data_IF_458055398545
#
_entry.id   IF_458055398545
#
_cell.length_a   1.000
_cell.length_b   1.000
_cell.length_c   1.000
_cell.angle_alpha   90.00
_cell.angle_beta   90.00
_cell.angle_gamma   90.00
#
_symmetry.space_group_name_H-M   'P 1'
#
loop_
_entity.id
_entity.type
_entity.pdbx_description
1 polymer ?
#
# COMPACT_ATOMS: atom_id res chain seq x y z
N UNK A 1 -17.60 -31.21 -1.08
CA UNK A 1 -17.01 -30.62 -1.17
C UNK A 1 -17.08 -29.29 -1.94
N UNK A 2 -17.70 -28.51 -1.04
CA UNK A 2 -18.13 -27.03 -0.97
C UNK A 2 -16.62 -26.52 -1.37
N UNK A 3 -16.27 -26.19 -2.66
CA UNK A 3 -14.93 -25.17 -3.13
C UNK A 3 -15.33 -23.77 -2.56
N UNK A 4 -14.96 -23.25 -1.29
CA UNK A 4 -14.74 -22.16 -0.76
C UNK A 4 -14.42 -20.87 -1.62
N UNK A 5 -15.37 -20.16 -2.69
CA UNK A 5 -15.37 -19.43 -3.37
C UNK A 5 -14.81 -18.83 -2.29
N UNK A 6 -14.03 -17.50 -2.00
CA UNK A 6 -13.50 -16.82 -1.29
C UNK A 6 -14.53 -15.58 -2.41
N UNK A 7 -15.31 -14.71 -1.68
CA UNK A 7 -15.85 -14.00 -2.52
C UNK A 7 -14.80 -12.81 -2.79
N UNK A 8 -15.08 -12.33 -4.53
CA UNK A 8 -13.59 -11.25 -4.71
C UNK A 8 -14.03 -9.58 -3.64
N UNK A 9 -15.36 -9.80 -3.42
CA UNK A 9 -15.63 -8.66 -2.44
C UNK A 9 -14.47 -9.21 -1.13
N UNK A 10 -14.90 -10.27 -0.40
CA UNK A 10 -14.04 -10.64 0.65
C UNK A 10 -11.97 -9.85 0.39
N UNK A 11 -11.84 -10.69 -1.01
CA UNK A 11 -10.76 -10.55 -1.44
C UNK A 11 -10.32 -8.74 -1.00
N UNK A 12 -11.06 -8.27 -1.84
CA UNK A 12 -10.90 -6.34 -1.70
C UNK A 12 -10.60 -6.37 -0.21
N UNK A 13 -11.47 -6.77 0.82
CA UNK A 13 -12.05 -6.43 2.44
C UNK A 13 -10.58 -7.23 3.05
N UNK A 14 -9.76 -8.29 2.81
CA UNK A 14 -8.83 -8.70 2.65
C UNK A 14 -7.83 -7.27 2.90
N UNK A 15 -7.33 -7.79 1.78
CA UNK A 15 -5.85 -6.00 1.14
C UNK A 15 -6.50 -5.26 2.03
N UNK A 16 -7.57 -4.29 2.28
CA UNK A 16 -7.63 -3.26 2.67
C UNK A 16 -6.98 -3.13 4.18
N UNK A 17 -8.04 -4.18 4.65
CA UNK A 17 -7.38 -4.70 6.12
C UNK A 17 -5.84 -4.72 6.73
N UNK A 18 -4.99 -5.56 5.66
CA UNK A 18 -4.13 -5.96 5.63
C UNK A 18 -3.16 -4.52 5.35
N UNK A 19 -3.31 -3.53 4.45
CA UNK A 19 -3.06 -2.64 4.36
C UNK A 19 -2.79 -1.73 5.35
N UNK A 20 -4.50 -1.72 5.51
CA UNK A 20 -4.26 -1.17 7.05
C UNK A 20 -3.63 -1.03 8.55
N UNK A 21 -3.85 -2.53 8.45
CA UNK A 21 -2.65 -3.07 9.55
C UNK A 21 -1.32 -2.70 9.39
N UNK A 22 -0.82 -2.97 8.39
CA UNK A 22 0.26 -2.74 8.17
C UNK A 22 0.84 -1.24 8.54
N UNK A 23 -0.31 -0.36 7.97
CA UNK A 23 0.65 1.00 8.02
C UNK A 23 0.25 1.78 9.28
N UNK A 24 -0.49 0.80 10.79
CA UNK A 24 -0.67 0.84 12.35
C UNK A 24 0.15 0.45 13.17
N UNK A 25 1.00 -0.57 12.11
CA UNK A 25 2.59 -0.96 13.12
C UNK A 25 3.85 -0.32 12.67
N UNK A 26 3.33 0.92 11.73
CA UNK A 26 4.71 1.76 11.38
C UNK A 26 4.07 2.75 12.65
N UNK A 27 4.79 3.35 13.53
CA UNK A 27 4.59 4.36 14.69
C UNK A 27 4.76 5.63 13.91
N UNK A 28 5.22 5.95 12.76
CA UNK A 28 5.48 7.15 12.37
C UNK A 28 4.33 7.43 11.75
N UNK A 29 3.33 6.73 10.85
CA UNK A 29 2.72 6.77 9.73
C UNK A 29 1.57 6.85 10.76
N UNK A 30 1.45 5.89 11.57
CA UNK A 30 0.13 5.64 12.79
C UNK A 30 -0.30 6.88 13.60
N UNK A 31 1.02 7.58 14.47
CA UNK A 31 0.85 8.58 14.60
C UNK A 31 0.51 9.87 13.89
N UNK A 32 0.81 9.90 12.36
CA UNK A 32 0.50 11.16 11.62
C UNK A 32 -0.78 11.45 10.76
N UNK A 33 -1.28 9.92 10.89
CA UNK A 33 -2.46 10.10 10.41
C UNK A 33 -4.12 10.16 10.98
N UNK A 34 -4.73 11.34 10.35
CA UNK A 34 -5.60 11.61 11.08
C UNK A 34 -6.73 11.05 11.64
N UNK A 35 -7.49 10.65 10.13
CA UNK A 35 -8.56 9.54 10.24
C UNK A 35 -8.22 8.61 9.14
N UNK A 36 -7.87 7.01 9.98
CA UNK A 36 -7.19 6.06 9.62
C UNK A 36 -8.36 4.82 8.32
N UNK A 37 -9.70 5.33 8.70
CA UNK A 37 -10.35 4.50 7.93
C UNK A 37 -10.71 5.79 6.81
N UNK A 38 -10.43 6.40 6.21
CA UNK A 38 -9.90 7.30 5.07
C UNK A 38 -9.19 7.63 4.23
N UNK A 39 -8.18 7.56 5.22
CA UNK A 39 -6.72 7.47 4.54
C UNK A 39 -6.57 6.09 3.28
N UNK A 40 -6.97 5.17 3.74
CA UNK A 40 -6.88 3.76 2.06
C UNK A 40 -8.13 3.87 1.97
N UNK A 41 -8.49 3.60 0.43
CA UNK A 41 -9.72 2.88 0.09
C UNK A 41 -9.41 2.12 -1.12
N UNK A 42 -9.53 0.50 -0.42
CA UNK A 42 -8.92 -0.23 -2.02
C UNK A 42 -10.54 -0.66 -2.66
N UNK A 43 -10.23 -0.68 -4.04
CA UNK A 43 -11.68 -0.79 -4.66
C UNK A 43 -11.25 -2.10 -5.47
N UNK A 44 -12.20 -2.05 -6.52
CA UNK A 44 -11.83 -3.30 -8.02
C UNK A 44 -10.51 -2.85 -8.71
N UNK A 45 -10.69 -1.55 -8.71
CA UNK A 45 -9.19 -1.12 -9.77
C UNK A 45 -8.02 -0.48 -9.26
N UNK A 46 -7.91 0.04 -8.35
CA UNK A 46 -7.05 0.32 -7.91
C UNK A 46 -7.28 0.57 -6.02
N UNK A 47 -5.64 0.57 -5.08
CA UNK A 47 -5.31 1.66 -4.28
C UNK A 47 -5.75 2.61 -4.30
N UNK A 48 -6.21 3.43 -3.30
CA UNK A 48 -6.71 4.84 -3.17
C UNK A 48 -6.13 5.45 -2.12
N UNK A 49 -5.10 6.20 -1.59
CA UNK A 49 -4.41 6.77 -0.42
C UNK A 49 -5.07 8.43 -0.58
N UNK A 50 -5.91 8.88 0.27
CA UNK A 50 -5.66 10.45 0.72
C UNK A 50 -4.61 10.67 2.05
N UNK A 51 -3.98 11.45 1.14
CA UNK A 51 -2.64 12.31 1.90
C UNK A 51 -2.99 13.37 2.94
N UNK A 52 -4.34 14.32 2.20
CA UNK A 52 -5.09 15.01 2.81
C UNK A 52 -5.14 14.49 4.44
N UNK A 53 -5.26 13.11 4.94
CA UNK A 53 -5.68 12.50 5.98
C UNK A 53 -4.27 12.50 6.84
N UNK A 54 -2.94 13.10 6.45
CA UNK A 54 -1.67 13.28 7.46
C UNK A 54 -2.11 14.42 8.24
N UNK A 55 -1.21 14.60 9.79
CA UNK A 55 -1.39 15.77 10.06
C UNK A 55 -0.71 17.07 9.40
N UNK A 56 -0.96 18.28 9.43
CA UNK A 56 -1.02 19.45 8.51
C UNK A 56 1.24 19.55 8.59
N UNK A 57 1.34 19.42 9.79
CA UNK A 57 2.93 19.69 10.56
C UNK A 57 3.69 18.67 9.54
N UNK A 58 3.32 17.18 9.32
CA UNK A 58 3.77 16.04 8.66
C UNK A 58 3.39 16.74 7.27
N UNK A 59 2.46 16.91 6.69
CA UNK A 59 2.20 16.72 5.12
C UNK A 59 3.53 18.42 4.84
N UNK A 60 3.44 19.49 4.86
CA UNK A 60 4.72 20.50 5.20
C UNK A 60 5.64 19.84 5.18
N UNK A 61 6.18 18.87 6.09
CA UNK A 61 7.55 18.33 6.41
C UNK A 61 8.30 17.52 5.70
N UNK A 62 7.03 16.43 5.16
CA UNK A 62 7.62 15.01 4.00
C UNK A 62 7.12 15.21 2.85
N UNK A 63 5.29 16.15 2.37
CA UNK A 63 5.25 15.30 1.72
C UNK A 63 5.00 16.71 0.66
N UNK A 64 4.94 17.85 1.00
CA UNK A 64 4.75 19.13 0.20
C UNK A 64 5.96 19.64 -0.26
N UNK A 65 7.53 19.09 -0.07
CA UNK A 65 8.44 19.42 -0.51
C UNK A 65 8.86 18.61 -1.76
N UNK A 66 8.53 17.31 -2.04
CA UNK A 66 8.23 16.41 -2.89
C UNK A 66 7.25 15.32 -2.83
N UNK A 67 6.36 15.50 -3.77
CA UNK A 67 4.95 14.89 -3.53
C UNK A 67 5.06 13.41 -4.19
N UNK A 68 5.57 13.69 -5.16
CA UNK A 68 5.89 12.49 -6.06
C UNK A 68 7.04 11.73 -5.52
N UNK A 69 8.30 11.78 -5.14
CA UNK A 69 8.74 11.72 -4.42
C UNK A 69 8.65 10.61 -3.20
N UNK A 70 7.87 11.34 -2.17
CA UNK A 70 7.24 10.98 -0.82
C UNK A 70 6.58 9.45 -1.28
N UNK A 71 5.31 10.03 -2.89
CA UNK A 71 4.52 8.84 -3.49
C UNK A 71 5.28 7.41 -3.88
N UNK A 72 6.46 7.53 -4.60
CA UNK A 72 7.40 6.56 -4.76
C UNK A 72 7.97 5.86 -3.41
N UNK A 73 8.67 6.80 -2.54
CA UNK A 73 9.16 5.69 -1.54
C UNK A 73 8.03 5.21 -0.52
N UNK A 74 6.63 5.70 -0.55
CA UNK A 74 5.20 5.26 0.12
C UNK A 74 5.26 4.08 -0.54
N UNK A 75 5.06 3.90 -2.01
CA UNK A 75 4.53 2.56 -3.09
C UNK A 75 6.03 1.56 -2.03
N UNK A 76 6.94 1.96 -2.45
CA UNK A 76 8.19 0.97 -1.88
C UNK A 76 8.03 0.35 -0.62
N UNK A 77 7.43 1.21 0.61
CA UNK A 77 7.00 0.75 1.86
C UNK A 77 5.73 -0.04 1.78
N UNK A 78 4.37 0.11 1.35
CA UNK A 78 3.94 -1.28 0.48
C UNK A 78 4.19 -2.66 -0.32
N UNK A 79 4.86 -2.87 -0.32
CA UNK A 79 5.60 -3.60 -1.28
C UNK A 79 5.61 -5.29 -0.77
N UNK A 80 6.14 -4.72 0.74
CA UNK A 80 6.14 -6.23 1.51
C UNK A 80 4.63 -6.78 2.01
N UNK A 81 3.94 -6.03 2.20
CA UNK A 81 2.71 -6.30 2.50
C UNK A 81 1.62 -6.44 1.14
N UNK A 82 1.54 -5.67 0.17
CA UNK A 82 1.34 -6.46 -1.77
C UNK A 82 1.70 -8.11 -1.99
N UNK A 83 2.84 -8.43 -1.54
CA UNK A 83 3.78 -9.59 -1.68
C UNK A 83 3.58 -10.56 -1.04
N UNK A 84 3.06 -10.41 0.45
CA UNK A 84 2.63 -11.20 1.48
C UNK A 84 0.99 -11.71 1.34
N UNK A 85 0.55 -10.83 0.91
CA UNK A 85 -1.44 -10.75 0.12
C UNK A 85 -1.17 -11.60 -1.24
N UNK A 86 -0.94 -11.44 -1.89
CA UNK A 86 -0.68 -12.27 -3.48
C UNK A 86 0.05 -13.72 -3.07
N UNK A 87 1.03 -14.15 -2.35
CA UNK A 87 0.99 -15.63 -1.40
C UNK A 87 -0.25 -16.09 -1.16
N UNK A 88 -0.90 -15.36 -0.25
CA UNK A 88 -1.87 -16.10 0.71
C UNK A 88 -2.68 -16.37 -0.08
N UNK A 89 -3.31 -15.29 -0.85
CA UNK A 89 -4.43 -15.55 -2.42
C UNK A 89 -4.54 -16.78 -2.74
N UNK A 90 -2.88 -16.48 -3.49
CA UNK A 90 -2.64 -17.61 -4.39
C UNK A 90 -3.66 -16.95 -6.01
N UNK A 91 -3.42 -15.48 -6.31
CA UNK A 91 -3.96 -15.33 -7.12
C UNK A 91 -3.25 -15.11 -8.83
N UNK A 92 -3.41 -15.68 -9.40
CA UNK A 92 -2.81 -15.25 -10.96
C UNK A 92 -2.65 -14.20 -11.45
N UNK A 93 -2.99 -12.80 -10.85
CA UNK A 93 -2.87 -11.50 -11.17
C UNK A 93 -1.60 -10.69 -9.76
N UNK A 94 -0.74 -10.21 -10.46
CA UNK A 94 0.95 -9.23 -9.93
C UNK A 94 0.73 -7.87 -9.87
N UNK A 95 -0.07 -7.41 -10.50
CA UNK A 95 -0.43 -5.88 -11.26
C UNK A 95 -1.15 -4.75 -10.01
N UNK A 96 -0.33 -4.08 -9.08
CA UNK A 96 -1.22 -3.28 -8.87
C UNK A 96 -1.49 -2.10 -9.50
N UNK A 97 -2.85 -0.89 -9.08
CA UNK A 97 -2.91 0.26 -9.45
C UNK A 97 -2.87 1.07 -8.25
N UNK A 98 -2.14 2.19 -8.15
CA UNK A 98 -2.40 2.54 -6.80
C UNK A 98 -2.16 4.09 -7.14
N UNK A 99 -3.08 5.04 -6.38
CA UNK A 99 -3.28 6.15 -6.86
C UNK A 99 -3.53 6.71 -5.30
N UNK A 100 -2.38 8.19 -5.35
CA UNK A 100 -2.31 9.01 -3.81
C UNK A 100 -2.80 10.35 -4.31
N UNK A 101 -3.49 11.15 -3.30
CA UNK A 101 -4.22 11.99 -3.69
C UNK A 101 -3.48 13.33 -2.24
N UNK A 102 -3.07 14.46 -2.98
CA UNK A 102 -2.78 15.47 -2.26
C UNK A 102 -3.31 16.62 -2.47
N UNK A 103 -4.31 17.40 -1.87
CA UNK A 103 -4.76 18.32 -2.32
C UNK A 103 -5.44 18.18 -3.93
N UNK A 104 -5.11 19.21 -4.75
CA UNK A 104 -5.52 18.90 -6.32
C UNK A 104 -4.43 18.10 -6.82
N UNK A 105 -3.44 17.32 -6.00
CA UNK A 105 -2.38 16.86 -6.87
C UNK A 105 -2.73 15.52 -6.74
N UNK A 106 -2.48 14.78 -7.86
CA UNK A 106 -2.63 13.43 -8.06
C UNK A 106 -1.83 12.52 -8.72
N UNK A 107 -0.75 11.63 -7.81
CA UNK A 107 0.06 10.38 -8.44
C UNK A 107 -0.47 9.20 -8.74
N UNK A 108 -0.35 8.68 -9.63
CA UNK A 108 -0.98 7.16 -10.13
C UNK A 108 0.45 6.47 -10.42
N UNK A 109 0.62 5.39 -9.95
CA UNK A 109 1.25 4.31 -10.48
C UNK A 109 0.53 2.76 -10.68
N UNK A 110 1.20 1.89 -11.95
CA UNK A 110 0.94 1.08 -11.92
C UNK A 110 2.33 0.46 -11.85
N UNK A 111 2.37 -1.22 -11.28
CA UNK A 111 3.45 -1.22 -11.16
C UNK A 111 3.15 -3.16 -10.68
N UNK A 112 3.92 -4.18 -11.24
CA UNK A 112 3.72 -5.25 -10.78
C UNK A 112 4.58 -5.81 -8.89
N UNK A 113 4.64 -6.99 -8.66
CA UNK A 113 5.01 -7.35 -7.33
C UNK A 113 5.84 -8.27 -7.31
N UNK A 114 5.48 -9.09 -8.19
CA UNK A 114 6.20 -10.82 -8.74
C UNK A 114 6.74 -10.29 -10.25
N UNK A 115 7.96 -10.26 -10.64
CA UNK A 115 8.75 -10.46 -11.61
C UNK A 115 7.97 -12.01 -12.13
N UNK A 116 7.87 -12.22 -13.45
CA UNK A 116 7.69 -13.57 -14.21
C UNK A 116 9.33 -13.76 -14.05
N UNK A 117 9.39 -14.61 -13.31
CA UNK A 117 10.92 -15.16 -13.34
C UNK A 117 11.59 -15.41 -11.97
N UNK A 118 11.05 -15.39 -10.66
CA UNK A 118 11.82 -15.72 -9.46
C UNK A 118 11.24 -17.23 -9.07
N UNK A 119 11.61 -18.08 -9.35
CA UNK A 119 11.97 -18.90 -9.09
C UNK A 119 13.50 -19.27 -8.28
N UNK A 120 13.51 -19.47 -7.16
CA UNK A 120 14.75 -19.53 -6.23
C UNK A 120 15.95 -18.35 -6.53
N UNK A 121 16.15 -17.40 -5.56
CA UNK A 121 17.67 -17.84 -5.10
C UNK A 121 16.89 -16.68 -3.80
N UNK A 122 17.51 -17.25 -2.23
CA UNK A 122 17.44 -16.30 -0.84
C UNK A 122 18.25 -15.33 -0.73
N UNK A 123 17.76 -13.74 -0.83
CA UNK A 123 18.16 -13.32 -0.07
C UNK A 123 17.10 -12.41 0.86
N UNK A 124 17.60 -12.16 2.35
CA UNK A 124 16.64 -12.03 3.15
C UNK A 124 15.96 -10.41 2.89
N UNK A 125 15.29 -10.01 4.15
CA UNK A 125 15.10 -8.53 4.29
C UNK A 125 15.79 -7.55 4.18
N UNK A 126 15.43 -6.64 3.56
CA UNK A 126 16.44 -5.25 4.24
C UNK A 126 15.95 -4.52 5.06
N UNK A 127 15.86 -4.47 6.02
CA UNK A 127 15.07 -3.56 7.34
C UNK A 127 15.00 -2.24 6.43
N UNK A 128 14.01 -1.95 6.65
CA UNK A 128 13.82 0.10 6.24
C UNK A 128 13.83 0.72 7.15
N UNK A 129 15.24 1.38 7.44
CA UNK A 129 15.49 2.81 8.07
C UNK A 129 15.09 3.76 7.08
N UNK A 130 14.63 4.70 7.26
CA UNK A 130 13.97 5.88 6.29
C UNK A 130 12.93 5.94 5.70
N UNK A 131 12.10 5.76 6.76
CA UNK A 131 10.57 6.73 6.39
C UNK A 131 10.62 7.65 7.70
N UNK A 132 11.53 8.65 7.80
CA UNK A 132 11.56 9.46 8.86
C UNK A 132 10.80 10.83 9.10
#
# INVERSE_FOLDING_TARGET
MKTLSIDYRDTVDLLQYKIITYIRLNYALNANITYKTRFVDVTEQAINFNFYEFREAYQVKFIEPDFEGYSIRFIEFLKPVLYAFIKEVNYGGYTFRVTMRFGAEKYVKIFSILNKNEEDNGTGPVLFQNLK
#
